data_IF_219936446075
#
_entry.id   IF_219936446075
#
_cell.length_a   1.000
_cell.length_b   1.000
_cell.length_c   1.000
_cell.angle_alpha   90.00
_cell.angle_beta   90.00
_cell.angle_gamma   90.00
#
_symmetry.space_group_name_H-M   'P 1'
#
loop_
_entity.id
_entity.type
_entity.pdbx_description
1 polymer ?
#
# COMPACT_ATOMS: atom_id res chain seq x y z
N UNK A 1 65.75 43.06 19.89
CA UNK A 1 66.11 41.62 20.10
C UNK A 1 66.01 41.95 21.66
N UNK A 2 65.06 41.05 22.16
CA UNK A 2 64.63 40.47 23.60
C UNK A 2 64.03 39.34 24.05
N UNK A 3 64.76 38.24 24.74
CA UNK A 3 64.80 37.12 24.69
C UNK A 3 63.11 36.26 25.13
N UNK A 4 63.04 35.02 24.75
CA UNK A 4 62.26 34.24 25.01
C UNK A 4 62.53 33.81 26.98
N UNK A 5 60.88 33.66 27.61
CA UNK A 5 61.06 32.27 27.70
C UNK A 5 59.73 32.31 28.56
N UNK A 6 58.43 31.51 28.17
CA UNK A 6 58.30 30.51 29.40
C UNK A 6 57.23 30.52 30.66
N UNK A 7 55.86 30.43 30.59
CA UNK A 7 55.34 29.56 32.22
C UNK A 7 54.23 28.45 31.02
N UNK A 8 54.20 27.49 31.60
CA UNK A 8 53.65 26.28 31.90
C UNK A 8 52.27 26.53 32.49
N UNK A 9 50.93 26.13 32.53
CA UNK A 9 50.56 25.66 33.54
C UNK A 9 49.15 25.63 33.54
N UNK A 10 48.55 24.41 33.35
CA UNK A 10 46.93 24.08 33.70
C UNK A 10 45.59 24.57 32.71
N UNK A 11 44.54 23.50 32.72
CA UNK A 11 43.56 23.23 33.18
C UNK A 11 42.25 23.58 32.84
N UNK A 12 41.49 23.35 32.35
CA UNK A 12 40.24 24.13 32.18
C UNK A 12 39.39 23.28 31.15
N UNK A 13 38.58 21.92 31.80
CA UNK A 13 37.00 21.45 30.84
C UNK A 13 36.19 22.28 31.50
N UNK A 14 35.51 23.11 30.20
CA UNK A 14 34.03 23.66 31.09
C UNK A 14 33.25 22.56 30.08
N UNK A 15 32.45 21.54 30.52
CA UNK A 15 31.49 20.68 29.82
C UNK A 15 29.89 21.54 30.61
N UNK A 16 29.59 22.47 29.40
CA UNK A 16 27.82 22.54 29.92
C UNK A 16 27.52 23.01 28.37
N UNK A 17 26.28 23.26 27.61
CA UNK A 17 25.37 21.83 27.84
C UNK A 17 24.91 21.54 26.55
N UNK A 18 24.31 20.35 25.97
CA UNK A 18 23.47 20.15 25.14
C UNK A 18 22.29 19.92 25.30
N UNK A 19 21.70 20.92 24.92
CA UNK A 19 19.96 21.11 25.45
C UNK A 19 19.44 20.14 24.29
N UNK A 20 19.15 18.86 24.64
CA UNK A 20 18.39 18.04 23.73
C UNK A 20 16.90 18.43 23.76
N UNK A 21 16.57 19.22 22.98
CA UNK A 21 15.03 19.53 22.65
C UNK A 21 15.05 18.20 21.82
N UNK A 22 14.47 17.52 22.63
CA UNK A 22 13.20 16.42 22.20
C UNK A 22 12.18 17.12 21.55
N UNK A 23 11.92 17.50 20.28
CA UNK A 23 10.80 17.93 19.41
C UNK A 23 10.39 16.35 19.32
N UNK A 24 9.13 15.84 20.24
CA UNK A 24 8.36 14.55 19.70
C UNK A 24 7.63 15.41 18.12
N UNK A 25 8.59 14.45 17.27
CA UNK A 25 7.62 14.50 15.77
C UNK A 25 6.00 13.44 15.86
N UNK A 26 5.47 14.51 15.22
CA UNK A 26 3.71 14.09 15.07
C UNK A 26 3.78 12.56 14.68
N UNK A 27 3.35 11.52 14.97
CA UNK A 27 3.39 10.20 14.70
C UNK A 27 2.07 10.19 13.58
N UNK A 28 3.14 10.17 12.74
CA UNK A 28 2.67 10.61 11.34
C UNK A 28 1.30 8.98 11.35
N UNK A 29 -0.25 9.20 11.53
CA UNK A 29 -0.80 7.86 11.80
C UNK A 29 -1.18 8.16 9.97
N UNK A 30 -0.31 6.91 9.35
CA UNK A 30 -0.48 6.22 8.19
C UNK A 30 -2.25 5.98 7.81
N UNK A 31 -2.87 6.98 7.48
CA UNK A 31 -4.28 6.63 7.41
C UNK A 31 -4.30 5.78 5.97
N UNK A 32 -4.21 4.24 6.30
CA UNK A 32 -4.80 3.53 5.17
C UNK A 32 -6.06 3.97 4.88
N UNK A 33 -6.20 3.70 3.07
CA UNK A 33 -7.88 4.08 2.65
C UNK A 33 -8.54 3.45 3.64
N UNK A 34 -9.77 3.69 3.85
CA UNK A 34 -10.91 2.98 4.40
C UNK A 34 -11.64 2.07 3.80
N UNK A 35 -11.78 0.44 4.12
CA UNK A 35 -12.12 -0.61 3.55
C UNK A 35 -13.71 -0.17 3.37
N UNK A 36 -14.25 -0.35 1.79
CA UNK A 36 -15.60 -0.13 1.78
C UNK A 36 -16.44 -1.27 2.30
N UNK A 37 -17.85 -0.64 3.13
CA UNK A 37 -18.34 -1.46 3.16
C UNK A 37 -19.22 -3.01 2.73
N UNK A 38 -18.93 -4.10 3.05
CA UNK A 38 -19.38 -5.10 2.88
C UNK A 38 -18.00 -5.76 1.64
N UNK A 39 -17.31 -5.60 2.09
CA UNK A 39 -15.59 -6.17 1.52
C UNK A 39 -15.59 -7.47 2.18
N UNK A 40 -16.16 -7.94 3.26
CA UNK A 40 -15.80 -8.41 4.09
C UNK A 40 -14.35 -9.33 4.68
N UNK A 41 -13.60 -7.56 4.73
CA UNK A 41 -12.26 -7.98 5.76
C UNK A 41 -12.15 -6.66 6.13
N UNK A 42 -11.54 -6.82 7.63
CA UNK A 42 -11.02 -5.84 8.63
C UNK A 42 -9.61 -5.05 8.89
N UNK A 43 -8.99 -5.52 7.39
CA UNK A 43 -7.90 -4.82 7.70
C UNK A 43 -7.71 -5.57 6.11
N UNK A 44 -6.63 -4.34 5.75
CA UNK A 44 -5.86 -4.78 4.01
C UNK A 44 -4.98 -6.14 3.97
N UNK A 45 -4.86 -6.54 5.53
CA UNK A 45 -4.07 -8.17 5.40
C UNK A 45 -4.88 -9.12 4.75
N UNK A 46 -6.23 -8.85 5.43
CA UNK A 46 -7.35 -10.08 4.87
C UNK A 46 -7.56 -10.48 3.16
N UNK A 47 -7.05 -9.03 2.79
CA UNK A 47 -7.33 -8.67 1.16
C UNK A 47 -6.67 -10.06 0.54
N UNK A 48 -7.62 -10.73 -0.63
CA UNK A 48 -6.89 -11.81 -0.94
C UNK A 48 -6.96 -13.20 -0.72
N UNK A 49 -7.62 -12.88 0.76
CA UNK A 49 -7.75 -14.45 1.18
C UNK A 49 -8.75 -15.25 0.74
N UNK A 50 -8.25 -16.51 0.59
CA UNK A 50 -9.43 -17.00 -0.48
C UNK A 50 -9.33 -17.05 -1.48
N UNK A 51 -8.90 -15.94 -2.50
CA UNK A 51 -8.92 -15.31 -3.64
C UNK A 51 -9.71 -14.72 -3.97
N UNK A 52 -10.27 -14.08 -2.98
CA UNK A 52 -11.12 -12.80 -2.91
C UNK A 52 -10.53 -11.68 -2.63
N UNK A 53 -10.60 -10.47 -3.54
CA UNK A 53 -10.02 -9.45 -3.47
C UNK A 53 -10.88 -8.28 -3.72
N UNK A 54 -10.68 -7.17 -2.76
CA UNK A 54 -11.21 -5.75 -3.05
C UNK A 54 -10.40 -5.06 -3.57
N UNK A 55 -11.10 -4.51 -5.07
CA UNK A 55 -9.81 -3.49 -5.63
C UNK A 55 -10.71 -2.21 -5.68
N UNK A 56 -9.71 -1.14 -5.56
CA UNK A 56 -10.61 0.35 -5.60
C UNK A 56 -9.92 0.56 -7.18
N UNK A 57 -11.36 0.77 -7.67
CA UNK A 57 -10.80 1.39 -8.75
C UNK A 57 -10.85 3.03 -9.10
N UNK A 58 -9.77 2.72 -9.93
CA UNK A 58 -9.25 4.42 -10.67
C UNK A 58 -9.75 4.79 -11.92
N UNK A 59 -10.01 3.88 -13.10
CA UNK A 59 -10.33 3.97 -14.11
C UNK A 59 -11.26 2.93 -15.02
N UNK A 60 -12.30 3.16 -16.03
CA UNK A 60 -12.97 2.03 -16.08
C UNK A 60 -14.55 1.90 -15.75
N UNK A 61 -14.96 1.19 -16.49
CA UNK A 61 -16.42 0.83 -16.34
C UNK A 61 -16.73 -0.66 -15.69
N UNK A 62 -17.25 -0.48 -14.32
CA UNK A 62 -17.58 -1.98 -13.85
C UNK A 62 -19.14 -2.74 -14.05
N UNK A 63 -19.25 -3.77 -14.32
CA UNK A 63 -20.28 -4.35 -14.36
C UNK A 63 -21.90 -3.92 -13.71
N UNK A 64 -22.91 -3.51 -14.23
CA UNK A 64 -24.22 -3.31 -13.38
C UNK A 64 -23.95 -3.89 -12.29
N UNK A 65 -24.97 -3.28 -11.31
CA UNK A 65 -25.13 -3.75 -10.01
C UNK A 65 -25.67 -5.48 -10.20
N UNK A 66 -25.31 -6.84 -9.17
CA UNK A 66 -25.78 -7.79 -9.51
C UNK A 66 -25.13 -8.33 -10.55
N UNK A 67 -24.95 -7.95 -11.55
CA UNK A 67 -24.14 -8.96 -12.45
C UNK A 67 -22.57 -8.80 -12.02
N UNK A 68 -21.77 -10.12 -12.68
CA UNK A 68 -20.23 -10.32 -12.91
C UNK A 68 -20.05 -10.66 -14.39
N UNK A 69 -18.77 -9.99 -14.43
CA UNK A 69 -18.20 -10.84 -15.65
C UNK A 69 -16.52 -11.20 -15.83
N UNK A 70 -16.44 -12.12 -16.85
CA UNK A 70 -14.91 -12.87 -16.47
C UNK A 70 -13.70 -11.99 -17.42
N UNK A 71 -12.69 -11.86 -16.66
CA UNK A 71 -11.80 -10.76 -17.14
C UNK A 71 -10.38 -11.56 -16.87
N UNK A 72 -9.36 -10.66 -17.69
CA UNK A 72 -7.79 -11.22 -17.37
C UNK A 72 -7.17 -10.17 -17.06
N UNK A 73 -6.18 -10.37 -15.82
CA UNK A 73 -5.35 -9.49 -15.31
C UNK A 73 -4.80 -9.51 -16.38
N UNK A 74 -3.90 -7.84 -17.05
CA UNK A 74 -2.85 -7.47 -17.94
C UNK A 74 -1.25 -7.70 -16.92
N UNK A 75 -1.53 -6.68 -16.17
CA UNK A 75 -0.65 -6.43 -15.01
C UNK A 75 -0.89 -6.30 -13.62
N UNK A 76 0.72 -6.34 -13.02
CA UNK A 76 0.50 -6.16 -11.67
C UNK A 76 1.93 -5.01 -10.99
N UNK A 77 1.37 -3.95 -10.60
CA UNK A 77 2.68 -3.06 -10.89
C UNK A 77 2.16 -2.04 -9.76
N UNK A 78 3.67 -1.09 -9.65
CA UNK A 78 3.53 -0.57 -8.42
C UNK A 78 3.08 -0.91 -7.09
N UNK A 79 3.79 -2.04 -6.57
CA UNK A 79 3.72 -3.62 -5.55
C UNK A 79 4.42 -2.90 -4.52
N UNK A 80 5.13 -2.20 -4.31
CA UNK A 80 6.20 -1.54 -3.28
C UNK A 80 5.31 -1.26 -2.18
N UNK A 81 5.98 -1.78 -0.75
CA UNK A 81 5.12 -1.97 0.02
C UNK A 81 5.08 0.31 1.08
N UNK A 82 4.27 0.29 1.74
CA UNK A 82 4.10 1.23 2.71
C UNK A 82 5.22 0.76 3.84
N UNK A 83 5.31 1.96 4.44
CA UNK A 83 5.65 2.06 6.27
C UNK A 83 4.76 0.69 6.55
N UNK A 84 3.64 0.43 6.60
CA UNK A 84 2.53 -0.58 7.21
C UNK A 84 3.30 -1.91 6.09
N UNK A 85 3.61 -1.93 5.92
CA UNK A 85 4.08 -3.37 4.70
C UNK A 85 2.60 -3.69 4.19
N UNK A 86 1.81 -2.86 3.74
CA UNK A 86 0.67 -2.81 2.81
C UNK A 86 1.41 -2.39 1.28
N UNK A 87 0.96 -3.44 0.13
CA UNK A 87 1.55 -3.32 -0.79
C UNK A 87 0.21 -2.19 -1.87
N UNK A 88 0.44 -1.29 -2.37
CA UNK A 88 -0.67 -0.70 -3.22
C UNK A 88 -0.23 -1.43 -4.99
N UNK A 89 -0.83 -2.10 -4.85
CA UNK A 89 -0.43 -2.50 -6.59
C UNK A 89 -1.14 -1.98 -7.21
N UNK A 90 -0.91 -1.25 -8.53
CA UNK A 90 -1.85 -1.03 -9.75
C UNK A 90 -1.93 -2.46 -10.33
N UNK A 91 -3.38 -2.72 -10.56
CA UNK A 91 -3.94 -3.83 -11.48
C UNK A 91 -4.51 -3.62 -13.09
N UNK A 92 -3.94 -3.65 -14.24
CA UNK A 92 -4.41 -3.32 -15.31
C UNK A 92 -5.28 -5.06 -15.62
N UNK A 93 -6.79 -4.46 -15.85
CA UNK A 93 -7.61 -6.14 -16.36
C UNK A 93 -8.38 -5.65 -17.59
N UNK A 94 -8.08 -6.64 -18.29
CA UNK A 94 -9.06 -6.75 -19.65
C UNK A 94 -10.44 -6.74 -19.44
N UNK A 95 -11.36 -6.28 -19.82
CA UNK A 95 -12.46 -6.66 -19.44
C UNK A 95 -13.39 -7.43 -20.74
N UNK A 96 -14.30 -7.90 -20.72
CA UNK A 96 -15.09 -8.62 -22.46
C UNK A 96 -15.30 -8.09 -23.07
N UNK A 97 -15.34 -7.13 -22.91
CA UNK A 97 -15.88 -6.35 -24.50
C UNK A 97 -14.86 -5.49 -25.00
N UNK A 98 -13.45 -5.66 -24.32
CA UNK A 98 -11.99 -5.17 -24.89
C UNK A 98 -11.37 -3.99 -23.98
N UNK A 99 -12.40 -3.21 -23.44
CA UNK A 99 -12.33 -2.45 -22.23
C UNK A 99 -10.84 -2.25 -21.60
N UNK A 100 -10.57 -1.67 -20.90
CA UNK A 100 -9.66 -1.79 -19.58
C UNK A 100 -10.58 -1.33 -18.80
N UNK A 101 -10.45 -2.08 -17.03
CA UNK A 101 -10.29 -1.37 -15.79
C UNK A 101 -9.23 -1.51 -15.24
N UNK A 102 -8.79 -0.35 -14.60
CA UNK A 102 -7.60 -0.26 -13.75
C UNK A 102 -7.93 0.16 -12.37
N UNK A 103 -7.52 -0.42 -11.38
CA UNK A 103 -7.17 -0.55 -10.15
C UNK A 103 -6.33 -0.73 -9.19
N UNK A 104 -6.44 -0.22 -7.94
CA UNK A 104 -5.11 -0.70 -6.64
C UNK A 104 -5.47 -1.63 -5.90
N UNK A 105 -4.83 -2.62 -5.94
CA UNK A 105 -5.13 -3.88 -5.19
C UNK A 105 -4.55 -3.42 -3.66
N UNK A 106 -5.18 -3.19 -2.51
CA UNK A 106 -4.03 -3.05 -1.40
C UNK A 106 -4.60 -4.05 -0.41
N UNK A 107 -3.21 -4.63 -0.08
CA UNK A 107 -2.83 -6.44 0.43
C UNK A 107 -1.19 -5.91 1.08
N UNK A 108 -1.16 -7.35 1.64
CA UNK A 108 0.21 -7.66 2.16
C UNK A 108 0.30 -8.55 1.48
N UNK A 109 1.35 -8.74 0.71
CA UNK A 109 1.71 -9.36 -0.54
C UNK A 109 2.90 -10.81 0.29
N UNK A 110 3.19 -10.40 1.47
CA UNK A 110 4.18 -11.59 2.23
C UNK A 110 2.81 -12.40 2.78
N UNK A 111 1.92 -12.21 3.31
CA UNK A 111 0.63 -12.86 3.53
C UNK A 111 -0.35 -13.26 2.34
N UNK A 112 -0.62 -12.65 1.49
CA UNK A 112 -2.20 -13.15 0.32
C UNK A 112 -1.15 -12.32 -0.79
N UNK A 113 -0.76 -13.75 -1.95
CA UNK A 113 -0.31 -12.89 -2.96
C UNK A 113 -1.07 -11.95 -4.15
N UNK A 114 -0.59 -11.26 -4.86
CA UNK A 114 -1.20 -10.42 -5.94
C UNK A 114 -2.52 -10.66 -6.82
N UNK A 115 -2.97 -10.00 -7.48
CA UNK A 115 -3.49 -10.41 -9.16
C UNK A 115 -2.71 -11.04 -10.17
N UNK A 116 -2.36 -11.95 -10.56
CA UNK A 116 -1.11 -12.51 -11.05
C UNK A 116 -1.59 -11.89 -12.59
N UNK A 117 -0.23 -11.08 -13.27
CA UNK A 117 -0.58 -11.12 -14.93
C UNK A 117 -0.88 -12.58 -15.77
N UNK A 118 -1.84 -12.44 -16.60
CA UNK A 118 -2.15 -13.98 -17.18
C UNK A 118 -3.70 -14.41 -16.34
N UNK A 119 -3.92 -14.26 -15.47
CA UNK A 119 -4.54 -15.06 -14.12
C UNK A 119 -6.05 -14.64 -15.32
N UNK A 120 -7.10 -15.64 -15.04
CA UNK A 120 -8.52 -15.14 -15.17
C UNK A 120 -9.16 -14.90 -14.17
N UNK A 121 -10.24 -13.46 -13.98
CA UNK A 121 -10.73 -13.87 -12.81
C UNK A 121 -12.22 -13.08 -12.81
N UNK A 122 -12.94 -13.29 -12.06
CA UNK A 122 -14.10 -12.93 -11.93
C UNK A 122 -14.39 -11.73 -10.86
N UNK A 123 -14.76 -10.35 -12.07
CA UNK A 123 -15.11 -9.23 -11.56
C UNK A 123 -17.00 -9.08 -11.52
N UNK A 124 -17.25 -8.05 -10.18
CA UNK A 124 -18.73 -7.67 -10.07
C UNK A 124 -18.48 -6.31 -9.49
N UNK A 125 -19.61 -5.74 -9.19
CA UNK A 125 -19.33 -4.30 -8.36
C UNK A 125 -19.57 -4.81 -7.20
N UNK A 126 -18.94 -4.03 -6.24
CA UNK A 126 -19.33 -4.31 -4.99
C UNK A 126 -19.72 -2.82 -4.53
N UNK A 127 -19.32 -1.83 -4.37
CA UNK A 127 -19.81 -0.33 -4.21
C UNK A 127 -19.43 0.55 -5.12
N UNK A 128 -20.01 1.62 -5.17
CA UNK A 128 -19.26 2.79 -6.03
C UNK A 128 -18.21 2.93 -5.80
N UNK A 129 -17.11 2.49 -6.68
CA UNK A 129 -15.73 3.01 -6.90
C UNK A 129 -14.53 2.04 -6.49
N UNK A 130 -15.68 0.46 -6.16
CA UNK A 130 -14.99 -0.80 -5.99
C UNK A 130 -15.47 -1.95 -6.13
N UNK A 131 -14.52 -3.03 -6.70
CA UNK A 131 -14.98 -4.02 -6.80
C UNK A 131 -14.41 -5.46 -6.18
N UNK A 132 -15.23 -6.48 -6.28
CA UNK A 132 -15.36 -7.84 -5.71
C UNK A 132 -14.19 -8.31 -6.89
N UNK A 133 -13.34 -9.00 -6.81
CA UNK A 133 -12.35 -9.68 -7.47
C UNK A 133 -11.98 -10.80 -7.28
N UNK A 134 -13.14 -12.17 -7.64
CA UNK A 134 -12.55 -13.47 -7.35
C UNK A 134 -11.66 -14.48 -8.44
N UNK A 135 -10.17 -14.93 -7.88
CA UNK A 135 -9.87 -15.86 -8.99
C UNK A 135 -10.29 -17.24 -8.62
N UNK A 136 -9.85 -18.22 -9.50
CA UNK A 136 -9.94 -19.50 -9.28
C UNK A 136 -10.11 -20.07 -8.06
N UNK A 137 -9.30 -19.55 -7.26
CA UNK A 137 -9.26 -20.04 -6.06
C UNK A 137 -10.51 -19.68 -4.58
N UNK A 138 -10.93 -18.87 -5.28
CA UNK A 138 -12.19 -18.63 -4.58
C UNK A 138 -12.83 -19.84 -5.16
N UNK A 139 -13.54 -20.75 -3.50
CA UNK A 139 -14.86 -21.59 -3.59
C UNK A 139 -16.17 -21.13 -2.81
#
# INVERSE_FOLDING_TARGET
MKKLSNKLILSGLIIAGISATLLGAPIAMSAQVEIPAGAGISSWVENGSGGIYTLQILEGTLPEAGRSVTAKVLSDSNCAPDEEGINHCENEIKMPDGSKLKGIDHHRMSVNRCLRAGEKVTISMLTDGWATVLTKEAK
#
